data_IF_271358594311
#
_entry.id   IF_271358594311
#
_cell.length_a   1.000
_cell.length_b   1.000
_cell.length_c   1.000
_cell.angle_alpha   90.00
_cell.angle_beta   90.00
_cell.angle_gamma   90.00
#
_symmetry.space_group_name_H-M   'P 1'
#
loop_
_entity.id
_entity.type
_entity.pdbx_description
1 polymer ?
#
# COMPACT_ATOMS: atom_id res chain seq x y z
N UNK A 1 14.16 -5.38 1.37
CA UNK A 1 14.56 -4.20 0.76
C UNK A 1 13.66 -3.50 0.25
N UNK A 2 13.84 -2.02 0.73
CA UNK A 2 12.89 -0.99 -0.06
C UNK A 2 13.45 -0.68 -1.41
N UNK A 3 13.04 -0.93 -2.69
CA UNK A 3 13.52 -0.66 -3.46
C UNK A 3 13.13 0.69 -4.70
N UNK A 4 13.94 1.27 -5.22
CA UNK A 4 13.15 2.02 -6.23
C UNK A 4 13.00 1.82 -7.69
N UNK A 5 11.10 2.15 -7.52
CA UNK A 5 10.55 1.81 -8.74
C UNK A 5 10.93 1.71 -10.21
N UNK A 6 11.38 2.97 -10.79
CA UNK A 6 12.26 2.80 -11.79
C UNK A 6 13.36 1.68 -12.47
N UNK A 7 13.30 0.52 -11.37
CA UNK A 7 14.05 -0.79 -11.83
C UNK A 7 13.09 -1.25 -11.80
N UNK A 8 11.55 -1.25 -11.91
CA UNK A 8 10.87 -1.96 -12.49
C UNK A 8 10.14 -1.33 -13.32
N UNK A 9 10.37 -1.07 -14.29
CA UNK A 9 9.93 -0.89 -15.76
C UNK A 9 8.95 -1.78 -16.63
N UNK A 10 7.96 -1.17 -16.70
CA UNK A 10 6.88 -2.88 -17.39
C UNK A 10 6.68 -3.94 -16.66
N UNK A 11 6.68 -3.42 -15.28
CA UNK A 11 6.06 -4.74 -14.26
C UNK A 11 4.74 -4.53 -14.03
N UNK A 12 4.05 -5.31 -13.64
CA UNK A 12 3.07 -5.33 -12.57
C UNK A 12 3.06 -4.14 -11.70
N UNK A 13 3.93 -4.08 -10.98
CA UNK A 13 4.70 -3.25 -9.92
C UNK A 13 4.72 -1.69 -10.49
N UNK A 14 5.11 -1.61 -11.72
CA UNK A 14 5.01 -0.22 -11.84
C UNK A 14 3.52 0.33 -12.40
N UNK A 15 2.75 -0.66 -13.25
CA UNK A 15 1.42 -0.68 -13.37
C UNK A 15 0.72 -0.45 -11.89
N UNK A 16 0.79 -0.84 -11.00
CA UNK A 16 0.04 -0.86 -9.63
C UNK A 16 0.40 0.64 -8.89
N UNK A 17 1.88 1.26 -9.19
CA UNK A 17 2.38 2.15 -8.29
C UNK A 17 2.40 3.45 -9.38
N UNK A 18 1.58 3.05 -10.81
CA UNK A 18 1.67 4.59 -11.23
C UNK A 18 -0.30 4.92 -10.25
N UNK A 19 -0.71 4.75 -9.83
CA UNK A 19 -1.78 4.93 -9.10
C UNK A 19 -1.71 5.65 -7.23
N UNK A 20 -0.27 5.55 -7.06
CA UNK A 20 0.20 6.04 -5.98
C UNK A 20 1.11 6.96 -6.16
N UNK A 21 1.11 8.29 -5.52
CA UNK A 21 1.99 9.16 -5.60
C UNK A 21 2.21 10.22 -4.02
N UNK A 22 3.31 10.74 -4.30
CA UNK A 22 3.86 11.72 -2.83
C UNK A 22 2.62 12.71 -2.61
N UNK A 23 2.40 12.80 -1.37
CA UNK A 23 1.53 13.69 -0.99
C UNK A 23 2.16 14.85 -0.13
N UNK A 24 2.42 16.28 -0.56
CA UNK A 24 2.89 17.23 -0.10
C UNK A 24 2.34 18.19 0.74
N UNK A 25 2.57 18.52 2.39
CA UNK A 25 1.24 19.17 2.77
C UNK A 25 2.80 20.55 3.02
N UNK A 26 2.06 21.73 2.55
CA UNK A 26 3.08 23.03 2.77
C UNK A 26 2.75 23.54 4.14
N UNK A 27 2.97 23.59 5.11
CA UNK A 27 2.84 24.37 6.36
C UNK A 27 3.52 26.02 6.93
N UNK A 28 2.86 25.83 7.63
CA UNK A 28 3.84 27.55 8.04
C UNK A 28 5.38 27.18 8.71
N UNK A 29 5.59 26.11 8.95
CA UNK A 29 6.96 24.89 9.42
C UNK A 29 7.86 24.19 8.42
N UNK A 30 7.17 24.30 7.28
CA UNK A 30 7.46 24.01 5.87
C UNK A 30 6.52 22.84 4.99
N UNK A 31 7.76 21.98 4.16
CA UNK A 31 6.62 20.77 3.46
C UNK A 31 6.93 19.54 4.21
N UNK A 32 5.89 18.16 4.09
CA UNK A 32 6.11 17.24 5.10
C UNK A 32 5.72 16.23 4.07
N UNK A 33 6.39 15.83 3.57
CA UNK A 33 5.88 14.48 2.47
C UNK A 33 5.27 13.32 3.00
N UNK A 34 4.12 12.60 2.64
CA UNK A 34 3.64 11.62 2.59
C UNK A 34 3.51 10.84 1.38
N UNK A 35 3.14 9.86 1.24
CA UNK A 35 2.33 8.93 0.23
C UNK A 35 0.77 9.30 0.22
N UNK A 36 0.01 9.57 -1.13
CA UNK A 36 -1.13 8.78 -0.76
C UNK A 36 -1.50 8.03 -2.49
N UNK A 37 -2.75 7.56 -2.49
CA UNK A 37 -2.89 6.76 -3.81
C UNK A 37 -4.30 7.16 -4.18
N UNK A 38 -5.10 7.13 -5.60
CA UNK A 38 -5.97 7.17 -6.14
C UNK A 38 -6.80 6.34 -5.73
N UNK A 39 -8.24 7.00 -5.32
CA UNK A 39 -8.90 5.17 -4.86
C UNK A 39 -10.28 5.96 -6.23
N UNK A 40 -10.76 7.12 -6.54
CA UNK A 40 -11.68 7.47 -7.39
C UNK A 40 -10.90 8.51 -8.35
N UNK A 41 -12.02 9.01 -9.07
CA UNK A 41 -12.13 10.19 -10.33
C UNK A 41 -11.17 11.35 -9.65
N UNK A 42 -11.87 11.58 -8.44
CA UNK A 42 -11.08 12.86 -7.76
C UNK A 42 -10.55 12.96 -6.43
N UNK A 43 -11.11 11.27 -5.69
CA UNK A 43 -10.06 11.23 -4.64
C UNK A 43 -9.18 10.64 -4.23
N UNK A 44 -8.26 10.95 -3.40
CA UNK A 44 -6.95 10.15 -2.69
C UNK A 44 -7.07 9.46 -1.46
N UNK A 45 -6.07 8.37 -0.84
CA UNK A 45 -6.39 7.59 0.14
C UNK A 45 -4.86 8.28 1.35
N UNK A 46 -4.77 8.83 2.14
CA UNK A 46 -3.76 8.71 2.90
C UNK A 46 -4.21 8.53 4.54
N UNK A 47 -3.05 8.76 5.29
CA UNK A 47 -3.10 9.18 7.01
C UNK A 47 -4.13 10.62 7.13
N UNK A 48 -4.56 10.59 8.73
CA UNK A 48 -4.92 11.68 8.78
C UNK A 48 -3.72 12.40 9.53
N UNK A 49 -2.64 11.68 9.98
CA UNK A 49 -1.44 12.40 10.09
C UNK A 49 -0.61 13.48 9.30
N UNK A 50 -1.25 12.70 7.85
CA UNK A 50 -0.48 13.42 6.55
C UNK A 50 -1.43 14.42 6.17
N UNK A 51 -2.89 15.25 7.05
CA UNK A 51 -3.52 15.50 6.60
C UNK A 51 -3.46 16.81 7.51
N UNK A 52 -4.85 16.90 8.48
CA UNK A 52 -5.41 17.95 9.53
C UNK A 52 -4.14 17.48 10.71
N UNK A 53 -3.91 16.03 11.18
CA UNK A 53 -3.17 15.68 11.68
C UNK A 53 -1.55 15.83 12.23
N UNK A 54 -1.02 16.78 10.63
CA UNK A 54 -0.14 17.71 10.87
C UNK A 54 -0.05 18.98 12.32
N UNK A 55 -1.53 19.39 12.40
CA UNK A 55 -1.73 20.64 13.27
C UNK A 55 -1.95 19.94 14.35
N UNK A 56 -1.85 18.72 14.83
CA UNK A 56 -2.13 17.86 16.12
C UNK A 56 -0.39 17.83 16.44
N UNK A 57 0.16 17.41 15.68
CA UNK A 57 1.40 16.99 16.22
C UNK A 57 2.26 18.25 17.05
N UNK A 58 2.40 18.35 18.07
CA UNK A 58 3.12 19.49 19.05
C UNK A 58 4.72 19.52 18.55
N UNK A 59 5.11 18.69 17.91
CA UNK A 59 6.88 18.50 17.83
C UNK A 59 7.14 18.98 16.56
N UNK A 60 6.16 19.09 15.71
CA UNK A 60 5.66 19.88 14.42
C UNK A 60 5.68 21.55 14.74
N UNK A 61 4.47 21.75 15.46
CA UNK A 61 4.12 22.99 16.33
C UNK A 61 3.37 23.97 14.59
N UNK A 62 3.10 23.04 14.13
CA UNK A 62 2.37 23.92 12.82
C UNK A 62 0.83 24.39 13.24
N UNK A 63 0.53 25.23 12.55
CA UNK A 63 -0.64 26.04 12.56
C UNK A 63 -1.54 25.90 12.01
N UNK A 64 -1.51 26.00 10.69
CA UNK A 64 -1.98 26.06 9.32
C UNK A 64 -1.06 24.72 8.27
N UNK A 65 -2.32 24.62 7.09
CA UNK A 65 -1.34 23.90 6.07
C UNK A 65 -1.89 25.09 4.70
N UNK A 66 -0.58 25.78 4.05
CA UNK A 66 -1.58 26.90 3.12
C UNK A 66 -1.64 26.27 2.06
N UNK A 67 -0.94 24.79 1.34
CA UNK A 67 -1.59 24.03 0.47
C UNK A 67 -0.86 22.62 0.43
N UNK A 68 -1.54 21.73 -0.29
CA UNK A 68 -1.09 20.18 -0.53
C UNK A 68 -1.16 19.94 -2.31
N UNK A 69 -0.66 18.99 -2.49
CA UNK A 69 -0.14 18.67 -3.83
C UNK A 69 -0.14 17.26 -3.78
N UNK A 70 -0.68 16.47 -4.61
CA UNK A 70 -0.49 15.27 -5.16
C UNK A 70 0.46 15.09 -6.27
N UNK A 71 1.35 14.62 -6.13
CA UNK A 71 2.58 14.49 -7.40
C UNK A 71 2.51 12.79 -7.39
N UNK A 72 1.82 12.86 -9.46
CA UNK A 72 1.94 11.22 -9.84
C UNK A 72 2.94 10.73 -10.89
N UNK A 73 3.45 9.82 -10.60
CA UNK A 73 4.02 9.79 -11.72
C UNK A 73 5.90 9.85 -11.58
N UNK A 74 6.19 10.54 -9.94
CA UNK A 74 7.53 10.35 -9.59
C UNK A 74 8.40 9.53 -9.54
N UNK A 75 9.20 8.62 -10.31
CA UNK A 75 9.06 7.26 -10.07
C UNK A 75 10.39 7.40 -9.84
N UNK A 76 11.53 8.56 -9.91
CA UNK A 76 12.89 8.31 -9.47
C UNK A 76 13.33 9.88 -9.01
N UNK A 77 14.45 9.64 -8.07
CA UNK A 77 14.35 10.82 -7.30
C UNK A 77 14.82 12.38 -8.47
N UNK A 78 14.78 13.32 -8.11
CA UNK A 78 15.48 14.38 -9.22
C UNK A 78 14.98 14.12 -10.95
N UNK A 79 14.26 13.29 -10.74
CA UNK A 79 13.49 13.38 -12.55
C UNK A 79 12.28 13.54 -12.68
N UNK A 80 12.36 15.04 -13.23
CA UNK A 80 10.58 15.59 -13.28
C UNK A 80 9.57 14.72 -14.82
N UNK A 81 10.64 14.40 -15.45
CA UNK A 81 9.84 13.97 -16.28
C UNK A 81 8.78 12.68 -16.17
N UNK A 82 7.83 12.62 -17.48
CA UNK A 82 6.47 11.73 -16.70
C UNK A 82 5.72 12.10 -15.42
N UNK A 83 6.07 13.17 -14.51
CA UNK A 83 5.74 13.50 -13.29
C UNK A 83 4.84 14.54 -13.57
N UNK A 84 3.66 14.25 -13.15
CA UNK A 84 2.57 15.48 -12.73
C UNK A 84 1.86 16.11 -11.63
N UNK A 85 1.64 17.03 -11.44
CA UNK A 85 1.11 17.59 -9.94
C UNK A 85 0.04 18.18 -9.58
N UNK A 86 -1.23 17.71 -9.02
CA UNK A 86 -2.45 18.20 -8.61
C UNK A 86 -2.40 18.68 -7.48
N UNK A 87 -3.14 19.66 -7.41
CA UNK A 87 -3.67 20.47 -6.39
C UNK A 87 -4.74 19.59 -5.58
N UNK A 88 -4.57 19.42 -4.23
CA UNK A 88 -4.98 18.87 -3.13
C UNK A 88 -5.59 19.92 -2.51
N UNK A 89 -7.10 19.56 -2.05
CA UNK A 89 -7.99 20.58 -1.24
C UNK A 89 -7.33 20.02 0.12
N UNK A 90 -6.96 20.92 1.31
CA UNK A 90 -6.42 20.48 2.51
C UNK A 90 -7.43 20.03 2.98
N UNK A 91 -8.03 20.62 3.23
CA UNK A 91 -9.55 19.77 4.12
C UNK A 91 -10.07 18.74 3.61
N UNK A 92 -9.99 17.02 4.45
CA UNK A 92 -10.23 16.09 3.98
C UNK A 92 -11.73 16.33 3.77
N UNK A 93 -12.36 15.37 2.83
CA UNK A 93 -13.67 14.88 2.56
C UNK A 93 -14.50 14.49 3.37
N UNK A 94 -13.34 13.58 4.22
CA UNK A 94 -13.81 12.57 5.46
C UNK A 94 -12.55 12.31 6.15
N UNK A 95 -12.68 11.87 7.16
CA UNK A 95 -11.23 11.35 8.15
C UNK A 95 -11.89 11.03 9.31
N UNK A 96 -11.08 10.25 10.00
CA UNK A 96 -10.93 9.64 11.67
C UNK A 96 -9.55 9.38 11.82
N UNK A 97 -9.61 10.19 12.81
CA UNK A 97 -8.33 9.76 13.92
C UNK A 97 -8.30 9.07 14.46
N UNK A 98 -8.89 8.04 14.81
CA UNK A 98 -8.70 6.69 15.53
C UNK A 98 -8.22 5.77 14.42
N UNK A 99 -8.73 5.90 13.07
CA UNK A 99 -8.24 5.24 12.34
C UNK A 99 -7.31 5.44 11.39
N UNK A 100 -6.36 6.70 11.59
CA UNK A 100 -5.47 7.46 10.94
C UNK A 100 -6.11 7.16 9.42
N UNK A 101 -6.88 7.63 8.73
CA UNK A 101 -6.98 8.02 7.68
C UNK A 101 -7.54 8.97 7.18
N UNK A 102 -7.70 9.80 5.76
CA UNK A 102 -8.23 10.56 5.63
C UNK A 102 -8.11 10.75 3.87
N UNK A 103 -9.53 10.91 3.11
CA UNK A 103 -10.29 10.80 2.31
C UNK A 103 -10.20 12.23 1.54
N UNK A 104 -8.80 12.84 0.35
CA UNK A 104 -8.78 14.25 0.30
C UNK A 104 -9.41 14.03 -1.65
N UNK A 105 -9.72 15.78 -1.60
CA UNK A 105 -9.96 16.05 -3.10
C UNK A 105 -8.86 16.67 -3.79
N UNK A 106 -8.84 16.06 -4.97
CA UNK A 106 -8.04 16.82 -5.81
C UNK A 106 -8.62 17.27 -6.88
N UNK A 107 -8.48 18.21 -7.51
CA UNK A 107 -8.37 19.15 -8.45
C UNK A 107 -8.17 18.68 -10.31
N UNK A 108 -9.24 17.84 -10.62
CA UNK A 108 -8.72 17.30 -11.75
C UNK A 108 -9.06 16.01 -11.76
N UNK A 109 -8.76 15.18 -12.48
CA UNK A 109 -9.04 13.42 -12.62
C UNK A 109 -7.39 13.11 -13.22
N UNK A 110 -7.05 12.54 -11.96
CA UNK A 110 -6.29 11.73 -11.84
C UNK A 110 -6.12 10.31 -12.48
N UNK A 111 -6.90 9.69 -12.19
CA UNK A 111 -7.41 8.58 -12.26
C UNK A 111 -7.64 8.28 -13.86
N UNK A 112 -8.07 9.08 -15.05
CA UNK A 112 -7.91 9.06 -15.95
C UNK A 112 -6.84 8.54 -16.97
N UNK A 113 -5.58 9.06 -15.93
CA UNK A 113 -4.03 9.40 -16.52
C UNK A 113 -3.49 7.80 -15.47
N UNK A 114 -3.30 7.64 -14.73
CA UNK A 114 -2.75 6.90 -13.48
C UNK A 114 -3.75 5.78 -12.62
N UNK A 115 -4.54 5.79 -13.49
CA UNK A 115 -5.54 4.79 -13.07
C UNK A 115 -5.96 4.82 -11.73
N UNK A 116 -6.26 4.02 -10.46
CA UNK A 116 -6.75 3.63 -9.74
C UNK A 116 -6.99 2.20 -8.67
N UNK A 117 -6.84 2.66 -7.15
CA UNK A 117 -6.62 0.80 -6.46
C UNK A 117 -7.75 0.43 -6.21
N UNK A 118 -8.38 -0.54 -6.37
CA UNK A 118 -9.21 -1.43 -5.77
C UNK A 118 -8.52 -1.47 -4.45
N UNK A 119 -10.07 -1.41 -3.40
CA UNK A 119 -9.96 -1.66 -2.15
C UNK A 119 -10.52 -2.81 -1.18
N UNK A 120 -10.07 -3.41 -0.90
CA UNK A 120 -10.08 -5.05 -0.70
C UNK A 120 -11.11 -5.02 1.15
N UNK A 121 -11.95 -5.50 1.62
CA UNK A 121 -12.09 -5.90 2.91
C UNK A 121 -11.36 -7.08 3.64
N UNK A 122 -10.39 -7.89 2.52
CA UNK A 122 -10.01 -9.03 3.13
C UNK A 122 -9.13 -9.10 4.24
N UNK A 123 -9.12 -9.07 5.79
CA UNK A 123 -8.27 -9.61 6.96
C UNK A 123 -7.19 -10.23 6.25
N UNK A 124 -5.61 -9.84 6.33
CA UNK A 124 -5.06 -11.07 5.69
C UNK A 124 -4.29 -12.16 6.98
N UNK A 125 -4.36 -13.25 6.57
CA UNK A 125 -3.90 -14.29 7.32
C UNK A 125 -2.41 -13.89 7.87
N UNK A 126 -1.80 -14.95 8.76
CA UNK A 126 -0.21 -14.51 9.29
C UNK A 126 0.58 -15.11 8.01
N UNK A 127 1.37 -14.36 8.07
CA UNK A 127 2.56 -14.78 6.75
C UNK A 127 2.17 -13.84 5.61
N UNK A 128 0.57 -13.29 5.38
CA UNK A 128 0.05 -13.09 4.34
C UNK A 128 1.45 -12.32 2.95
N UNK A 129 1.63 -12.45 1.93
CA UNK A 129 2.91 -11.83 1.22
C UNK A 129 1.99 -10.33 0.62
N UNK A 130 3.22 -9.35 0.85
CA UNK A 130 2.06 -7.54 0.99
C UNK A 130 3.13 -7.28 -0.58
N UNK A 131 3.18 -6.12 -1.32
CA UNK A 131 3.73 -4.81 -1.67
C UNK A 131 3.32 -3.65 -1.20
N UNK A 132 4.55 -3.01 -0.71
CA UNK A 132 4.04 -1.26 -0.26
C UNK A 132 4.91 -0.38 -1.33
N UNK A 133 4.13 0.09 -1.72
CA UNK A 133 4.44 1.40 -2.62
C UNK A 133 4.22 2.56 -2.21
N UNK A 134 5.52 3.28 -1.75
CA UNK A 134 5.57 4.79 -1.27
C UNK A 134 6.58 5.65 -1.70
N UNK A 135 6.51 6.71 -0.99
CA UNK A 135 7.51 7.87 -1.37
C UNK A 135 8.37 8.21 0.19
N UNK A 136 9.63 6.71 0.48
CA UNK A 136 10.12 7.08 1.29
C UNK A 136 10.97 8.39 1.13
N UNK A 137 10.93 8.96 2.26
CA UNK A 137 11.47 10.51 2.71
C UNK A 137 11.17 11.40 1.78
N UNK A 138 10.13 11.26 0.73
CA UNK A 138 9.85 12.19 -0.33
C UNK A 138 10.55 12.16 -1.42
N UNK A 139 11.50 11.04 -1.52
CA UNK A 139 11.86 10.46 -2.57
C UNK A 139 11.14 10.05 -3.66
N UNK A 140 11.96 9.79 -5.06
CA UNK A 140 11.03 9.12 -6.27
C UNK A 140 10.39 7.92 -5.41
N UNK A 141 9.56 7.13 -6.37
CA UNK A 141 8.75 6.19 -5.45
C UNK A 141 9.57 5.07 -5.91
N UNK A 142 9.43 3.65 -4.59
CA UNK A 142 10.40 2.91 -3.99
C UNK A 142 8.98 2.02 -3.92
N UNK A 143 9.02 0.63 -3.83
CA UNK A 143 8.65 -0.62 -3.55
C UNK A 143 9.18 -1.45 -2.23
N UNK A 144 9.02 -1.83 -1.52
CA UNK A 144 9.13 -3.18 -0.21
C UNK A 144 8.15 -4.26 -0.73
N UNK A 145 8.53 -5.22 -1.62
CA UNK A 145 8.01 -6.64 -1.56
C UNK A 145 8.74 -7.65 -0.78
N UNK A 146 9.87 -7.89 -1.47
CA UNK A 146 11.01 -9.14 -0.81
C UNK A 146 11.03 -8.66 0.82
N UNK A 147 10.61 -9.92 1.47
CA UNK A 147 10.26 -9.98 3.17
C UNK A 147 8.87 -9.24 3.60
N UNK A 148 8.65 -9.04 2.80
CA UNK A 148 7.07 -8.20 2.94
C UNK A 148 5.85 -8.71 3.41
N UNK A 149 5.77 -8.96 4.39
CA UNK A 149 4.14 -9.91 4.43
C UNK A 149 3.73 -9.90 6.23
N UNK A 150 2.85 -9.91 6.31
CA UNK A 150 1.93 -10.38 7.42
C UNK A 150 3.11 -10.75 8.66
N UNK A 151 2.81 -10.13 10.04
CA UNK A 151 3.51 -11.00 10.59
C UNK A 151 2.58 -11.79 11.86
N UNK A 152 3.45 -12.56 12.80
CA UNK A 152 2.43 -13.55 13.47
C UNK A 152 2.28 -13.34 14.91
N UNK A 153 1.37 -13.25 15.29
CA UNK A 153 -0.19 -12.55 14.62
C UNK A 153 0.08 -11.46 13.91
N UNK A 154 -0.58 -11.91 12.58
CA UNK A 154 -1.25 -10.71 11.54
C UNK A 154 -1.99 -9.30 12.05
N UNK A 155 -3.09 -9.20 12.94
CA UNK A 155 -3.83 -9.08 13.22
C UNK A 155 -3.84 -8.88 15.19
N UNK A 156 -3.64 -7.18 15.11
CA UNK A 156 -3.76 -6.86 16.06
C UNK A 156 -4.74 -5.87 16.59
N UNK A 157 -6.30 -6.01 17.04
CA UNK A 157 -7.21 -4.72 17.23
C UNK A 157 -7.59 -4.17 15.21
N UNK A 158 -7.59 -3.43 15.07
CA UNK A 158 -7.81 -2.73 13.85
C UNK A 158 -6.49 -2.40 12.90
N UNK A 159 -5.50 -3.14 13.76
CA UNK A 159 -3.92 -3.13 12.89
C UNK A 159 -3.62 -4.12 12.21
N UNK A 160 -3.15 -4.17 10.91
CA UNK A 160 -2.56 -4.97 10.73
C UNK A 160 -0.87 -4.76 10.90
N UNK A 161 -0.20 -6.41 11.47
CA UNK A 161 1.31 -6.04 11.87
C UNK A 161 1.75 -6.28 10.76
N UNK A 162 3.06 -5.74 10.26
CA UNK A 162 4.00 -6.15 8.78
C UNK A 162 5.78 -6.04 9.01
N UNK A 163 6.67 -7.06 8.17
CA UNK A 163 8.05 -6.73 7.98
C UNK A 163 7.65 -6.03 7.02
N UNK A 164 7.37 -5.36 6.41
CA UNK A 164 7.75 -5.06 4.90
C UNK A 164 9.46 -3.84 5.32
N UNK A 165 9.73 -3.45 4.57
CA UNK A 165 10.59 -2.23 4.91
C UNK A 165 9.91 -0.59 4.22
N UNK A 166 9.93 -0.12 5.51
CA UNK A 166 9.56 1.50 5.50
C UNK A 166 10.29 2.47 5.59
N UNK A 167 10.27 3.61 5.71
CA UNK A 167 10.90 5.22 6.00
C UNK A 167 9.95 6.18 6.07
N UNK A 168 10.36 6.78 6.65
CA UNK A 168 9.52 8.08 7.25
C UNK A 168 8.98 8.36 5.74
N UNK A 169 7.50 9.31 4.99
CA UNK A 169 7.16 9.68 3.94
C UNK A 169 6.22 8.54 3.77
N UNK A 170 7.00 7.34 3.38
CA UNK A 170 5.36 6.12 3.21
C UNK A 170 4.50 6.15 4.32
N UNK A 171 4.30 6.61 4.75
CA UNK A 171 2.79 7.16 5.74
C UNK A 171 1.77 7.40 4.90
N UNK A 172 0.62 6.62 4.95
CA UNK A 172 -0.12 7.09 3.48
C UNK A 172 0.13 5.75 2.52
N UNK A 173 1.04 5.07 2.62
CA UNK A 173 0.94 4.05 1.36
C UNK A 173 -0.13 2.61 1.41
N UNK A 174 -0.44 2.37 0.51
CA UNK A 174 -1.00 1.38 0.11
C UNK A 174 -0.36 -0.21 0.90
N UNK A 175 -0.84 -1.07 1.42
CA UNK A 175 -0.19 -2.19 1.38
C UNK A 175 -1.07 -2.78 0.81
N UNK A 176 -0.79 -3.69 -0.36
CA UNK A 176 -1.09 -4.32 -1.12
C UNK A 176 -1.19 -6.17 -1.46
N UNK A 177 -2.56 -6.40 -1.46
CA UNK A 177 -1.83 -8.29 -1.29
C UNK A 177 -1.32 -8.57 -2.48
N UNK A 178 -0.41 -9.55 -2.44
CA UNK A 178 0.48 -9.93 -3.89
C UNK A 178 -0.16 -10.83 -4.44
N UNK A 179 -1.83 -11.63 -4.16
CA UNK A 179 -2.40 -12.58 -4.44
C UNK A 179 -3.35 -11.86 -5.43
N UNK A 180 -4.23 -10.96 -4.36
CA UNK A 180 -5.01 -9.94 -4.57
C UNK A 180 -4.91 -9.02 -5.80
N UNK A 181 -3.49 -8.24 -5.99
CA UNK A 181 -3.15 -6.81 -6.09
C UNK A 181 -4.00 -5.88 -5.46
N UNK A 182 -4.81 -5.61 -4.77
CA UNK A 182 -5.91 -5.18 -3.92
C UNK A 182 -5.37 -4.60 -2.94
N UNK A 183 -5.75 -2.90 -2.08
CA UNK A 183 -5.10 -2.75 -1.03
C UNK A 183 -6.04 -3.38 0.08
N UNK A 184 -5.69 -3.91 1.16
CA UNK A 184 -5.74 -4.59 2.45
C UNK A 184 -6.00 -4.07 3.49
N UNK A 185 -4.98 -2.63 3.54
CA UNK A 185 -4.41 -2.01 4.60
C UNK A 185 -4.04 -0.59 4.21
N UNK A 186 -3.84 0.10 5.15
CA UNK A 186 -3.08 1.23 5.04
C UNK A 186 -1.94 2.11 6.39
N UNK A 187 -0.73 1.79 5.37
CA UNK A 187 0.52 2.24 6.03
C UNK A 187 0.86 2.84 7.22
N UNK A 188 0.89 3.09 8.17
CA UNK A 188 0.66 4.22 9.01
C UNK A 188 1.84 4.60 10.10
N UNK A 189 2.53 3.40 10.43
CA UNK A 189 3.93 3.92 11.48
C UNK A 189 4.75 2.40 12.17
N UNK A 190 6.19 2.70 12.04
CA UNK A 190 6.91 1.61 12.69
C UNK A 190 6.56 1.84 14.07
N UNK A 191 6.98 0.57 14.04
CA UNK A 191 6.93 0.15 15.79
C UNK A 191 8.19 0.45 16.27
N UNK A 192 8.58 1.32 17.38
CA UNK A 192 9.55 1.79 17.85
C UNK A 192 10.50 0.64 18.76
N UNK A 193 11.46 -0.05 18.60
CA UNK A 193 11.82 -1.17 19.47
C UNK A 193 11.79 -2.89 18.57
N UNK A 194 10.65 -2.67 18.05
CA UNK A 194 10.24 -4.18 17.11
C UNK A 194 10.11 -3.93 15.81
N UNK A 195 11.08 -5.17 15.04
CA UNK A 195 11.41 -5.24 13.74
C UNK A 195 10.20 -5.09 13.03
N UNK A 196 9.05 -4.94 13.37
CA UNK A 196 7.29 -4.69 12.84
C UNK A 196 7.25 -3.48 12.40
N UNK A 197 6.31 -2.85 11.24
CA UNK A 197 5.65 -2.10 11.20
C UNK A 197 4.13 -2.19 11.63
N UNK A 198 3.54 -1.49 11.61
CA UNK A 198 1.36 -1.23 11.49
C UNK A 198 1.04 -0.64 10.48
N UNK A 199 -0.02 -1.15 10.00
CA UNK A 199 -1.08 -0.31 9.15
C UNK A 199 -2.39 -0.57 9.62
N UNK A 200 -3.50 0.30 9.05
CA UNK A 200 -4.71 0.46 9.50
C UNK A 200 -5.49 -0.64 8.48
N UNK A 201 -6.16 -1.69 9.00
CA UNK A 201 -7.10 -2.49 8.17
C UNK A 201 -7.71 -1.90 7.16
N UNK A 202 -7.89 -1.93 6.06
CA UNK A 202 -8.64 -1.48 5.05
C UNK A 202 -10.07 -1.73 5.75
N UNK A 203 -10.49 -3.23 5.86
CA UNK A 203 -12.21 -3.60 6.38
C UNK A 203 -12.46 -2.87 7.08
N UNK A 204 -11.87 -2.32 8.19
CA UNK A 204 -12.13 -1.11 9.49
C UNK A 204 -11.99 0.27 8.59
N UNK A 205 -11.37 0.46 7.92
CA UNK A 205 -11.96 1.87 6.96
C UNK A 205 -12.80 1.69 6.48
N UNK A 206 -13.44 1.04 5.65
CA UNK A 206 -14.35 0.67 4.88
C UNK A 206 -15.84 0.32 5.98
N UNK A 207 -15.31 -0.24 6.85
CA UNK A 207 -16.58 -0.22 7.64
C UNK A 207 -16.98 1.00 8.37
N UNK A 208 -15.98 2.20 8.68
CA UNK A 208 -16.51 3.70 9.00
C UNK A 208 -16.44 4.64 8.43
N UNK A 209 -15.77 4.26 6.77
CA UNK A 209 -16.19 5.13 5.31
C UNK A 209 -17.59 5.24 5.05
N UNK A 210 -18.08 6.49 4.51
CA UNK A 210 -19.42 6.69 3.85
C UNK A 210 -18.99 6.76 2.54
N UNK A 211 -17.85 7.35 1.99
CA UNK A 211 -17.33 7.67 0.99
C UNK A 211 -16.68 7.34 0.37
N UNK A 212 -15.99 5.91 0.60
CA UNK A 212 -14.81 4.78 0.35
C UNK A 212 -15.75 3.32 0.25
N UNK A 213 -16.68 3.09 0.69
CA UNK A 213 -17.69 2.43 0.53
C UNK A 213 -18.47 2.42 -1.23
N UNK A 214 -18.22 3.10 -1.66
CA UNK A 214 -18.65 3.33 -3.16
C UNK A 214 -17.66 2.74 -3.83
N UNK A 215 -16.51 2.87 -3.40
CA UNK A 215 -14.94 2.63 -4.31
C UNK A 215 -14.59 0.82 -3.37
N UNK A 216 -14.94 0.18 -2.89
CA UNK A 216 -14.85 -1.20 -2.23
C UNK A 216 -15.03 -2.36 -3.44
N UNK A 217 -13.94 -2.79 -3.76
CA UNK A 217 -13.86 -4.27 -4.78
C UNK A 217 -14.73 -5.05 -4.35
N UNK A 218 -15.75 -5.39 -5.82
CA UNK A 218 -16.81 -6.59 -5.53
C UNK A 218 -16.14 -7.51 -4.47
N UNK A 219 -16.56 -8.44 -3.60
CA UNK A 219 -16.39 -9.50 -2.60
C UNK A 219 -16.38 -10.28 -3.88
N UNK A 220 -14.87 -11.12 -4.00
CA UNK A 220 -14.43 -11.95 -4.86
C UNK A 220 -14.72 -13.34 -4.06
N UNK A 221 -16.24 -14.11 -4.67
CA UNK A 221 -16.18 -15.20 -3.77
C UNK A 221 -14.54 -15.83 -3.63
N UNK A 222 -14.01 -16.40 -2.75
CA UNK A 222 -12.53 -16.82 -2.44
C UNK A 222 -12.56 -17.47 -3.69
N UNK A 223 -11.82 -17.45 -4.77
CA UNK A 223 -11.63 -18.25 -6.38
C UNK A 223 -10.82 -19.46 -5.34
N UNK A 224 -11.82 -20.28 -5.08
CA UNK A 224 -11.50 -21.84 -4.56
C UNK A 224 -10.28 -22.07 -5.71
N UNK A 225 -9.01 -22.01 -5.09
CA UNK A 225 -7.92 -22.77 -6.10
C UNK A 225 -8.31 -23.80 -6.08
N UNK A 226 -8.31 -24.20 -7.16
CA UNK A 226 -8.29 -25.80 -7.87
C UNK A 226 -7.29 -26.48 -6.66
N UNK A 227 -7.57 -27.09 -5.43
CA UNK A 227 -6.80 -27.93 -5.03
C UNK A 227 -6.70 -28.45 -5.52
N UNK A 228 -5.87 -28.74 -6.47
CA UNK A 228 -4.91 -29.75 -7.20
C UNK A 228 -4.46 -30.18 -5.61
N UNK A 229 -5.38 -31.68 -5.66
CA UNK A 229 -4.30 -32.38 -4.37
C UNK A 229 -2.86 -32.40 -4.69
N UNK A 230 -2.41 -31.78 -3.50
CA UNK A 230 -1.02 -32.18 -3.28
C UNK A 230 -0.87 -33.53 -3.15
N UNK A 231 -1.31 -34.90 -3.02
CA UNK A 231 -1.63 -35.92 -3.32
C UNK A 231 -1.44 -36.26 -4.48
N UNK A 232 -1.91 -36.15 -5.15
CA UNK A 232 -2.00 -36.17 -6.84
C UNK A 232 -0.66 -36.07 -7.57
N UNK A 233 -0.10 -35.17 -7.48
CA UNK A 233 1.00 -34.33 -7.81
C UNK A 233 2.40 -35.27 -6.72
N UNK A 234 2.08 -35.23 -5.57
CA UNK A 234 3.38 -36.57 -5.39
C UNK A 234 2.66 -37.79 -5.56
N UNK A 235 1.84 -38.86 -5.72
CA UNK A 235 2.07 -39.68 -5.95
C UNK A 235 2.33 -40.07 -7.62
N UNK A 236 1.98 -38.75 -8.54
CA UNK A 236 2.71 -38.86 -9.47
C UNK A 236 3.82 -39.13 -9.67
N UNK A 237 4.63 -37.57 -9.13
CA UNK A 237 6.32 -38.18 -8.67
C UNK A 237 6.94 -38.86 -8.33
N UNK A 238 6.15 -40.10 -7.20
CA UNK A 238 6.53 -40.97 -6.57
C UNK A 238 6.41 -42.08 -7.36
N UNK A 239 5.53 -42.09 -8.70
CA UNK A 239 5.11 -43.23 -9.38
C UNK A 239 6.25 -42.84 -10.90
N UNK A 240 6.67 -42.42 -11.08
CA UNK A 240 7.86 -41.62 -12.04
C UNK A 240 9.15 -41.78 -11.52
N UNK A 241 9.39 -41.91 -10.43
CA UNK A 241 10.59 -42.02 -9.35
C UNK A 241 11.30 -42.65 -8.70
N UNK A 242 10.11 -44.09 -9.05
CA UNK A 242 10.54 -45.14 -8.24
C UNK A 242 11.89 -45.91 -8.53
N UNK A 243 12.37 -45.30 -9.90
CA UNK A 243 13.70 -45.71 -10.14
C UNK A 243 14.70 -45.11 -10.34
N UNK A 244 14.60 -43.68 -9.99
CA UNK A 244 15.43 -42.82 -10.67
C UNK A 244 16.37 -41.86 -9.34
N UNK A 245 17.41 -41.74 -9.30
CA UNK A 245 19.00 -40.85 -8.69
C UNK A 245 18.68 -39.55 -8.81
N UNK A 246 16.89 -39.17 -9.58
CA UNK A 246 16.56 -37.37 -9.88
C UNK A 246 15.52 -37.21 -8.42
N UNK A 247 15.43 -37.40 -8.15
CA UNK A 247 14.22 -37.12 -6.91
C UNK A 247 14.34 -35.79 -6.61
N UNK A 248 15.43 -34.97 -6.65
CA UNK A 248 15.70 -33.96 -5.79
C UNK A 248 15.21 -32.75 -6.55
N UNK A 249 14.84 -33.46 -8.26
CA UNK A 249 14.42 -32.21 -8.79
C UNK A 249 12.97 -31.73 -9.06
N UNK A 250 12.23 -32.93 -8.38
CA UNK A 250 10.84 -32.80 -8.36
C UNK A 250 10.39 -31.92 -7.10
N UNK A 251 11.02 -32.40 -6.05
CA UNK A 251 10.87 -31.62 -4.69
C UNK A 251 11.34 -29.82 -5.07
N UNK A 252 12.06 -29.56 -6.03
CA UNK A 252 12.72 -28.01 -5.95
C UNK A 252 11.43 -27.27 -6.28
N UNK A 253 10.76 -28.19 -7.58
CA UNK A 253 9.72 -27.03 -8.27
C UNK A 253 8.41 -26.66 -7.46
N UNK A 254 8.04 -27.47 -6.42
CA UNK A 254 7.15 -27.12 -5.65
C UNK A 254 7.17 -26.72 -4.23
N UNK A 255 8.23 -25.93 -3.53
CA UNK A 255 8.51 -25.64 -2.52
C UNK A 255 8.58 -23.89 -2.59
#
# INVERSE_FOLDING_TARGET
>A
ENEPMSNYKDTVFADIGRSVGRLDALTDKGVFPCTAFIVSKQHILTNYHCSLGLLDDERIGATRIDASQFIAGYTQTGVDEGTKKYTVIPTPVEYSEELDYAVLEVIGNPSKEFGKLKLASLVPNDRAPFWIIGHPQGKGQHISREKCRASTPAVSRNTLLHTCDTLPGNSGSPVIDAGLQQVVALHHAGIANDSVNAAILMSKILENSTVLAAYKAPEEAPKSQPVEPKTAAISACDALYSEAKEAKACYAYNA
#
